data_IF_649600899739
#
_entry.id   IF_649600899739
#
_cell.length_a   1.000
_cell.length_b   1.000
_cell.length_c   1.000
_cell.angle_alpha   90.00
_cell.angle_beta   90.00
_cell.angle_gamma   90.00
#
_symmetry.space_group_name_H-M   'P 1'
#
loop_
_entity.id
_entity.type
_entity.pdbx_description
1 polymer ?
#
# COMPACT_ATOMS: atom_id res chain seq x y z
N UNK A 1 43.15 -25.64 -15.99
CA UNK A 1 43.30 -24.86 -14.82
C UNK A 1 42.54 -23.75 -14.18
N UNK A 2 41.66 -23.88 -14.51
CA UNK A 2 39.93 -23.73 -13.28
C UNK A 2 39.67 -22.42 -13.08
N UNK A 3 38.28 -22.37 -14.45
CA UNK A 3 36.93 -21.49 -14.10
C UNK A 3 36.27 -21.92 -13.18
N UNK A 4 36.48 -22.88 -11.73
CA UNK A 4 35.84 -22.99 -10.84
C UNK A 4 35.76 -22.13 -9.34
N UNK A 5 35.73 -20.99 -9.47
CA UNK A 5 36.18 -20.56 -7.87
C UNK A 5 35.70 -18.78 -7.95
N UNK A 6 34.46 -18.61 -9.02
CA UNK A 6 33.79 -17.73 -8.46
C UNK A 6 32.82 -17.49 -8.59
N UNK A 7 31.95 -19.10 -8.36
CA UNK A 7 30.27 -18.96 -8.03
C UNK A 7 30.46 -19.40 -6.23
N UNK A 8 30.51 -18.01 -5.74
CA UNK A 8 30.20 -18.66 -4.34
C UNK A 8 30.40 -17.49 -3.57
N UNK A 9 29.55 -16.37 -3.23
CA UNK A 9 29.16 -15.53 -1.86
C UNK A 9 27.84 -14.93 -2.99
N UNK A 10 26.62 -15.30 -3.12
CA UNK A 10 25.41 -15.19 -2.90
C UNK A 10 25.46 -14.92 -1.54
N UNK A 11 25.44 -14.08 -0.44
CA UNK A 11 25.39 -13.95 0.67
C UNK A 11 23.68 -13.88 0.87
N UNK A 12 23.18 -15.24 1.40
CA UNK A 12 22.03 -15.99 1.37
C UNK A 12 22.04 -14.87 2.94
N UNK A 13 21.80 -14.24 3.04
CA UNK A 13 21.63 -13.65 4.74
C UNK A 13 20.78 -14.68 4.99
N UNK A 14 21.17 -15.84 6.06
CA UNK A 14 19.97 -16.68 6.71
C UNK A 14 18.51 -15.58 6.95
N UNK A 15 17.67 -16.24 6.27
CA UNK A 15 16.26 -15.63 6.41
C UNK A 15 15.98 -16.17 7.84
N UNK A 16 15.35 -14.88 8.79
CA UNK A 16 15.60 -15.24 10.49
C UNK A 16 14.61 -15.61 10.21
N UNK A 17 13.96 -16.87 9.94
CA UNK A 17 12.55 -17.33 10.08
C UNK A 17 12.15 -17.75 11.26
N UNK A 18 11.95 -16.74 11.87
CA UNK A 18 11.09 -16.30 13.33
C UNK A 18 9.62 -16.77 13.35
N UNK A 19 9.00 -17.85 13.85
CA UNK A 19 7.89 -17.98 13.83
C UNK A 19 6.99 -17.35 14.29
N UNK A 20 5.64 -17.02 13.83
CA UNK A 20 5.08 -15.44 13.84
C UNK A 20 4.35 -15.20 14.65
N UNK A 21 3.86 -17.04 15.29
CA UNK A 21 2.87 -16.98 16.32
C UNK A 21 3.41 -16.31 17.41
N UNK A 22 5.20 -16.15 17.54
CA UNK A 22 5.03 -15.24 18.74
C UNK A 22 5.86 -13.81 18.69
N UNK A 23 5.53 -12.92 17.40
CA UNK A 23 5.88 -11.59 17.33
C UNK A 23 5.09 -10.80 17.76
N UNK A 24 5.84 -10.25 18.38
CA UNK A 24 5.04 -8.72 18.39
C UNK A 24 5.20 -7.50 17.72
N UNK A 25 3.56 -7.32 16.98
CA UNK A 25 4.24 -5.56 16.25
C UNK A 25 3.82 -4.64 16.93
N UNK A 26 4.33 -3.65 15.98
CA UNK A 26 4.12 -2.31 16.67
C UNK A 26 3.58 -1.57 15.00
N UNK A 27 2.15 -1.40 14.93
CA UNK A 27 1.17 -0.64 13.87
C UNK A 27 2.03 0.77 13.95
N UNK A 28 2.28 0.94 12.51
CA UNK A 28 2.66 2.27 12.36
C UNK A 28 2.11 3.04 11.36
N UNK A 29 1.61 4.33 11.41
CA UNK A 29 1.01 5.50 10.87
C UNK A 29 2.10 6.55 10.63
N UNK A 30 2.64 6.02 9.27
CA UNK A 30 4.06 6.64 9.17
C UNK A 30 3.88 8.42 9.33
N UNK A 31 2.57 9.06 8.71
CA UNK A 31 1.81 10.34 8.59
C UNK A 31 2.34 11.18 9.97
N UNK A 32 2.32 10.20 11.06
CA UNK A 32 2.21 10.80 12.41
C UNK A 32 3.59 10.70 13.06
N UNK A 33 4.14 9.54 12.50
CA UNK A 33 5.08 9.01 13.32
C UNK A 33 6.55 9.36 13.57
N UNK A 34 6.89 10.44 12.96
CA UNK A 34 8.69 11.26 12.96
C UNK A 34 8.59 12.13 11.53
N UNK A 35 8.85 12.67 11.40
CA UNK A 35 8.78 14.05 10.23
C UNK A 35 10.25 14.25 10.39
N UNK A 36 11.19 13.78 9.44
CA UNK A 36 12.52 13.76 9.23
C UNK A 36 13.45 15.06 8.40
N UNK A 37 12.25 16.01 7.61
CA UNK A 37 12.61 17.47 6.75
C UNK A 37 11.79 18.78 7.55
N UNK A 38 10.79 18.56 8.10
CA UNK A 38 10.35 19.30 9.09
C UNK A 38 8.70 20.18 8.15
N UNK A 39 8.33 19.26 7.29
CA UNK A 39 6.94 19.63 6.03
C UNK A 39 6.11 19.22 7.29
N UNK A 40 5.94 18.76 7.92
CA UNK A 40 4.79 18.87 9.32
C UNK A 40 4.52 17.27 8.67
N UNK A 41 4.56 16.33 8.31
CA UNK A 41 3.97 14.96 7.98
C UNK A 41 5.04 14.07 8.33
N UNK A 42 5.03 12.99 8.77
CA UNK A 42 6.22 11.71 8.93
C UNK A 42 6.33 10.92 7.41
N UNK A 43 7.69 10.75 7.70
CA UNK A 43 8.28 10.04 6.57
C UNK A 43 8.87 8.59 6.55
N UNK A 44 9.12 8.18 5.84
CA UNK A 44 9.89 6.69 6.06
C UNK A 44 11.06 6.71 6.23
N UNK A 45 11.94 7.76 6.18
CA UNK A 45 13.18 8.03 6.61
C UNK A 45 13.17 8.50 8.46
N UNK A 46 12.05 9.14 8.44
CA UNK A 46 11.98 9.80 9.82
C UNK A 46 11.55 8.54 10.97
N UNK A 47 11.11 7.24 10.11
CA UNK A 47 10.66 5.79 10.72
C UNK A 47 11.95 4.89 10.32
N UNK A 48 12.66 5.13 10.28
CA UNK A 48 14.15 4.42 9.50
C UNK A 48 15.24 4.82 10.66
N UNK A 49 15.10 6.26 11.16
CA UNK A 49 16.12 7.31 12.12
C UNK A 49 15.60 6.89 13.05
N UNK A 50 13.97 6.04 13.83
CA UNK A 50 13.64 5.67 15.11
C UNK A 50 13.16 4.35 15.26
N UNK A 51 13.76 3.78 14.59
CA UNK A 51 13.72 2.12 14.75
C UNK A 51 14.14 1.11 16.43
N UNK A 52 14.96 2.46 16.54
CA UNK A 52 16.05 1.78 18.27
C UNK A 52 14.77 2.25 18.81
N UNK A 53 13.48 2.97 18.88
CA UNK A 53 13.11 3.24 19.83
C UNK A 53 11.88 1.58 19.68
N UNK A 54 11.48 1.22 18.83
CA UNK A 54 10.82 0.15 18.19
C UNK A 54 11.51 -1.78 18.62
N UNK A 55 12.84 -1.25 18.18
CA UNK A 55 14.07 -2.24 18.70
C UNK A 55 15.19 -2.14 18.31
N UNK A 56 16.45 -1.70 18.79
CA UNK A 56 17.41 -1.72 18.41
C UNK A 56 18.47 -2.80 18.25
N UNK A 57 18.28 -3.93 17.96
CA UNK A 57 18.75 -5.50 17.75
C UNK A 57 19.46 -5.76 18.69
N UNK A 58 19.40 -5.35 19.93
CA UNK A 58 20.37 -5.93 20.89
C UNK A 58 19.60 -6.29 21.91
N UNK A 59 19.66 -8.05 22.09
CA UNK A 59 18.40 -8.17 23.44
C UNK A 59 18.79 -7.96 25.49
N UNK A 60 20.26 -7.86 24.82
CA UNK A 60 20.53 -7.71 26.01
C UNK A 60 20.34 -6.08 26.77
N UNK A 61 19.48 -5.16 25.81
CA UNK A 61 19.21 -3.69 26.30
C UNK A 61 17.52 -3.70 25.97
N UNK A 62 17.03 -3.07 27.40
CA UNK A 62 15.61 -1.88 28.07
C UNK A 62 15.13 -1.24 27.91
N UNK A 63 15.76 -0.42 26.47
CA UNK A 63 15.76 0.65 26.20
C UNK A 63 14.88 0.87 25.08
N UNK A 64 14.32 -0.06 24.46
CA UNK A 64 13.58 -0.46 23.36
C UNK A 64 11.84 -0.84 23.58
N UNK A 65 10.86 -0.93 23.03
CA UNK A 65 10.11 -1.72 22.88
C UNK A 65 10.18 -3.32 23.29
N UNK A 66 11.10 -3.77 22.30
CA UNK A 66 11.24 -5.05 21.67
C UNK A 66 10.64 -5.57 20.78
N UNK A 67 9.81 -4.79 20.07
CA UNK A 67 8.84 -5.27 19.04
C UNK A 67 9.76 -5.72 17.87
N UNK A 68 9.09 -7.36 17.31
CA UNK A 68 10.20 -8.00 16.33
C UNK A 68 9.38 -7.71 14.97
N UNK A 69 8.10 -7.09 14.62
CA UNK A 69 7.73 -7.18 13.30
C UNK A 69 6.79 -5.66 13.68
N UNK A 70 6.72 -4.28 12.59
CA UNK A 70 5.98 -3.71 12.42
C UNK A 70 4.70 -3.98 11.13
N UNK A 71 4.21 -3.38 11.27
CA UNK A 71 2.85 -3.23 10.69
C UNK A 71 2.42 -2.02 10.18
N UNK A 72 2.88 -1.30 8.78
CA UNK A 72 2.78 -0.40 8.37
C UNK A 72 1.37 0.12 7.44
N UNK A 73 0.44 0.75 8.49
CA UNK A 73 -0.84 1.47 7.64
C UNK A 73 -0.42 1.60 6.23
N UNK A 74 -1.39 1.91 5.50
CA UNK A 74 -1.32 2.25 3.34
C UNK A 74 0.46 3.14 3.04
N UNK A 75 1.02 2.97 2.81
CA UNK A 75 2.63 4.02 1.94
C UNK A 75 1.79 4.31 0.86
N UNK A 76 1.65 3.86 -0.14
CA UNK A 76 1.15 3.98 -1.37
C UNK A 76 0.53 5.08 -1.72
N UNK A 77 0.53 6.17 -3.05
CA UNK A 77 0.05 7.02 -3.38
C UNK A 77 -1.49 6.85 -3.29
N UNK A 78 -2.08 8.52 -2.31
CA UNK A 78 -3.21 8.32 -2.09
C UNK A 78 -4.04 9.85 -2.52
N UNK A 79 -5.28 10.50 -2.17
CA UNK A 79 -5.75 11.51 -1.93
C UNK A 79 -6.00 11.75 -0.73
N UNK A 80 -5.73 11.06 0.25
CA UNK A 80 -5.86 11.48 2.06
C UNK A 80 -4.93 10.90 2.85
N UNK A 81 -5.06 11.92 3.64
CA UNK A 81 -3.84 11.71 5.05
C UNK A 81 -3.80 10.13 5.48
N UNK A 82 -4.54 9.10 5.53
CA UNK A 82 -4.69 8.04 5.97
C UNK A 82 -4.40 7.18 5.23
N UNK A 83 -4.33 7.65 3.78
CA UNK A 83 -3.94 6.31 2.41
C UNK A 83 -4.61 5.21 2.03
N UNK A 84 -5.32 4.84 2.69
CA UNK A 84 -6.85 4.16 2.44
C UNK A 84 -7.02 4.51 0.56
N UNK A 85 -7.53 5.20 0.45
CA UNK A 85 -7.70 5.37 -1.48
C UNK A 85 -6.49 5.38 -2.16
N UNK A 86 -6.34 4.04 -2.16
CA UNK A 86 -4.63 3.89 -3.51
C UNK A 86 -5.03 4.43 -4.67
N UNK A 87 -4.48 5.33 -5.20
CA UNK A 87 -4.29 5.60 -6.30
C UNK A 87 -3.24 5.26 -7.39
N UNK A 88 -1.63 4.35 -7.00
CA UNK A 88 -1.12 3.88 -7.24
C UNK A 88 -0.47 2.46 -6.60
N UNK A 89 -0.96 1.28 -6.95
CA UNK A 89 0.22 0.00 -5.80
C UNK A 89 1.48 0.03 -5.99
N UNK A 90 2.06 0.41 -7.00
CA UNK A 90 3.27 -0.16 -7.75
C UNK A 90 4.24 1.58 -7.18
N UNK A 91 4.13 2.43 -6.43
CA UNK A 91 4.95 3.42 -6.00
C UNK A 91 4.43 3.76 -4.51
N UNK A 92 5.48 4.38 -4.09
CA UNK A 92 5.34 5.34 -2.47
C UNK A 92 4.80 6.49 -2.27
N UNK A 93 4.11 6.93 -1.83
CA UNK A 93 3.46 7.79 -1.34
C UNK A 93 4.63 9.40 -1.66
N UNK A 94 4.72 10.26 -2.48
CA UNK A 94 5.64 11.34 -2.73
C UNK A 94 5.69 11.89 -1.13
N UNK A 95 4.60 12.23 -0.46
CA UNK A 95 4.73 12.25 0.97
C UNK A 95 5.26 12.08 2.29
N UNK A 96 5.70 10.46 1.58
CA UNK A 96 6.74 9.58 2.56
C UNK A 96 7.82 9.36 2.01
N UNK A 97 8.11 9.47 0.71
CA UNK A 97 9.26 9.51 0.31
C UNK A 97 9.30 8.63 -0.84
N UNK A 98 10.12 7.94 -0.63
CA UNK A 98 10.74 7.37 -2.00
C UNK A 98 10.61 5.37 -2.42
N UNK A 99 10.71 5.03 -2.86
CA UNK A 99 11.44 3.71 -2.99
C UNK A 99 12.59 3.26 -2.37
N UNK A 100 13.09 3.79 -2.63
CA UNK A 100 14.79 3.57 -1.87
C UNK A 100 14.57 3.84 -0.91
N UNK A 101 13.79 4.42 0.20
CA UNK A 101 13.50 5.04 0.91
C UNK A 101 12.79 3.65 2.12
N UNK A 102 11.81 3.26 1.10
CA UNK A 102 11.29 2.21 1.91
C UNK A 102 12.42 0.54 1.70
N UNK A 103 13.04 0.86 0.52
CA UNK A 103 14.16 -0.46 0.75
C UNK A 103 15.18 -0.40 2.07
N UNK A 104 15.24 0.56 2.08
CA UNK A 104 16.68 1.21 3.03
C UNK A 104 15.86 0.94 4.65
N UNK A 105 14.21 1.51 4.64
CA UNK A 105 13.50 0.91 6.17
C UNK A 105 13.29 -0.49 5.91
N UNK A 106 13.00 -0.95 5.21
CA UNK A 106 12.81 -2.81 4.85
C UNK A 106 14.79 -3.59 5.16
N UNK A 107 15.39 -3.19 4.71
CA UNK A 107 16.84 -3.50 5.27
C UNK A 107 16.98 -2.55 6.66
N UNK A 108 16.92 -2.06 7.36
CA UNK A 108 17.28 -1.67 8.81
C UNK A 108 16.69 -2.58 9.55
N UNK A 109 15.35 -2.83 9.24
CA UNK A 109 14.42 -3.51 9.81
C UNK A 109 14.85 -4.82 10.26
N UNK A 110 15.46 -5.27 8.55
CA UNK A 110 15.78 -6.71 8.66
C UNK A 110 16.95 -7.07 9.71
N UNK A 111 18.16 -5.98 9.78
CA UNK A 111 19.51 -6.12 10.12
C UNK A 111 18.99 -5.80 12.11
N UNK A 112 17.41 -6.03 12.30
CA UNK A 112 17.26 -5.89 13.62
C UNK A 112 16.33 -6.93 13.95
N UNK A 113 16.06 -7.76 13.19
CA UNK A 113 15.25 -9.04 13.55
C UNK A 113 13.56 -8.26 12.96
N UNK A 114 13.47 -7.43 13.27
CA UNK A 114 11.96 -6.67 12.68
C UNK A 114 11.58 -7.27 11.42
N UNK A 115 10.30 -7.59 11.13
CA UNK A 115 9.64 -8.13 10.03
C UNK A 115 8.72 -6.88 9.75
N UNK A 116 8.54 -6.68 8.32
CA UNK A 116 8.23 -5.69 8.17
C UNK A 116 6.14 -6.35 7.52
N UNK A 117 5.29 -5.94 7.40
CA UNK A 117 4.01 -5.81 7.15
C UNK A 117 3.61 -5.03 6.54
N UNK A 118 2.83 -4.58 4.98
CA UNK A 118 2.28 -3.25 4.70
C UNK A 118 0.86 -3.82 4.62
N UNK A 119 -0.12 -2.88 4.89
CA UNK A 119 -1.61 -3.10 5.09
C UNK A 119 -1.60 -2.25 3.13
N UNK A 120 -1.75 -3.97 2.31
CA UNK A 120 -2.64 -3.77 1.25
C UNK A 120 -3.63 -3.48 0.54
N UNK A 121 -4.73 -2.63 0.65
CA UNK A 121 -5.71 -2.21 -0.03
C UNK A 121 -6.04 -2.73 -0.72
N UNK A 122 -6.97 -3.92 -0.61
CA UNK A 122 -6.99 -5.06 -2.42
C UNK A 122 -9.00 -4.71 -2.33
N UNK A 123 -9.52 -4.21 -1.04
CA UNK A 123 -10.83 -3.89 -1.55
C UNK A 123 -11.53 -3.18 -2.14
N UNK A 124 -11.05 -1.92 -2.76
CA UNK A 124 -11.10 -0.54 -3.30
C UNK A 124 -9.75 -0.13 -3.64
N UNK A 125 -10.02 0.50 -4.90
CA UNK A 125 -8.98 2.04 -5.18
C UNK A 125 -9.78 3.13 -4.60
N UNK A 126 -8.52 4.14 -5.25
CA UNK A 126 -9.15 5.44 -5.35
C UNK A 126 -10.31 5.69 -5.90
N UNK A 127 -11.21 6.53 -6.24
CA UNK A 127 -11.89 7.44 -7.26
C UNK A 127 -11.15 7.77 -8.41
N UNK A 128 -10.04 8.20 -8.38
CA UNK A 128 -8.76 8.79 -8.93
C UNK A 128 -7.39 7.46 -9.69
N UNK A 129 -7.80 6.31 -9.50
CA UNK A 129 -7.16 5.57 -9.60
C UNK A 129 -7.33 5.14 -10.79
N UNK A 130 -6.70 4.73 -11.96
CA UNK A 130 -6.22 4.96 -13.38
C UNK A 130 -7.58 3.79 -13.64
N UNK A 131 -7.87 2.98 -13.53
CA UNK A 131 -8.36 1.57 -13.28
C UNK A 131 -9.86 2.63 -13.91
N UNK A 132 -10.27 3.15 -12.34
CA UNK A 132 -11.57 3.74 -12.29
C UNK A 132 -12.07 4.53 -12.88
N UNK A 133 -11.24 5.67 -13.20
CA UNK A 133 -11.00 6.80 -13.90
C UNK A 133 -11.22 6.48 -15.54
N UNK A 134 -10.34 5.37 -16.30
CA UNK A 134 -10.88 4.79 -17.40
C UNK A 134 -12.05 4.16 -17.72
N UNK A 135 -12.50 2.76 -16.71
CA UNK A 135 -13.83 2.43 -16.87
C UNK A 135 -14.83 4.01 -17.13
N UNK A 136 -14.78 4.78 -15.44
CA UNK A 136 -15.75 5.94 -15.42
C UNK A 136 -16.02 6.46 -16.75
N UNK A 137 -14.99 6.94 -17.19
CA UNK A 137 -15.13 7.41 -18.89
C UNK A 137 -15.60 6.85 -19.35
N UNK A 138 -14.76 5.55 -20.34
CA UNK A 138 -15.38 4.31 -20.87
C UNK A 138 -17.24 4.37 -20.50
N UNK A 139 -17.69 4.28 -19.34
CA UNK A 139 -18.93 4.32 -19.23
C UNK A 139 -19.92 5.09 -19.75
N UNK A 140 -19.58 7.00 -19.52
CA UNK A 140 -20.05 7.89 -20.01
C UNK A 140 -19.79 8.28 -21.57
N UNK A 141 -18.89 7.66 -22.38
CA UNK A 141 -18.74 7.31 -23.70
C UNK A 141 -19.79 6.23 -24.51
N UNK A 142 -20.38 5.44 -23.84
CA UNK A 142 -21.63 4.49 -24.00
C UNK A 142 -23.01 5.39 -24.71
N UNK A 143 -23.37 4.68 -25.86
CA UNK A 143 -24.31 5.12 -26.16
C UNK A 143 -25.55 4.79 -25.17
N UNK A 144 -26.48 5.72 -24.90
CA UNK A 144 -28.06 5.01 -24.49
C UNK A 144 -28.24 3.72 -24.59
N UNK A 145 -28.55 2.58 -23.34
CA UNK A 145 -28.51 1.52 -23.65
C UNK A 145 -27.48 0.70 -23.75
N UNK A 146 -26.51 0.99 -24.48
CA UNK A 146 -25.53 -0.13 -24.53
C UNK A 146 -24.98 -0.82 -23.65
N UNK A 147 -24.41 -2.06 -23.47
CA UNK A 147 -23.84 -2.66 -22.13
C UNK A 147 -22.44 -2.41 -22.16
N UNK A 148 -21.33 -1.96 -21.25
CA UNK A 148 -20.18 -2.31 -21.49
C UNK A 148 -19.18 -3.77 -22.19
N UNK A 149 -18.52 -3.36 -22.57
CA UNK A 149 -17.27 -4.33 -23.84
C UNK A 149 -15.80 -4.45 -23.04
N UNK A 150 -16.00 -5.44 -22.21
CA UNK A 150 -14.28 -5.75 -21.61
C UNK A 150 -13.22 -5.83 -22.75
N UNK A 151 -13.63 -6.17 -23.87
CA UNK A 151 -12.43 -6.20 -25.22
C UNK A 151 -12.33 -4.97 -25.37
N UNK A 152 -13.25 -3.67 -25.28
CA UNK A 152 -12.50 -2.45 -25.62
C UNK A 152 -12.07 -1.63 -24.21
N UNK A 153 -12.63 -2.13 -23.06
CA UNK A 153 -12.18 -1.55 -21.69
C UNK A 153 -11.81 -2.58 -20.73
N UNK A 154 -10.92 -3.58 -20.54
CA UNK A 154 -10.83 -4.47 -19.71
C UNK A 154 -11.12 -3.67 -17.92
N UNK A 155 -11.08 -2.56 -17.69
CA UNK A 155 -11.29 -2.13 -15.79
C UNK A 155 -12.99 -2.56 -15.67
N UNK A 156 -13.54 -2.36 -16.99
CA UNK A 156 -15.14 -2.45 -16.59
C UNK A 156 -15.44 -3.57 -15.54
N UNK A 157 -14.35 -4.85 -15.69
CA UNK A 157 -14.49 -6.06 -14.64
C UNK A 157 -13.91 -6.00 -14.03
N UNK A 158 -12.89 -4.75 -13.28
CA UNK A 158 -12.44 -4.40 -12.36
C UNK A 158 -13.56 -4.17 -11.26
N UNK A 159 -14.71 -3.40 -11.44
CA UNK A 159 -15.54 -3.09 -10.47
C UNK A 159 -16.98 -3.32 -10.76
N UNK A 160 -17.38 -3.24 -9.32
CA UNK A 160 -19.04 -3.82 -9.84
C UNK A 160 -19.85 -2.37 -10.50
N UNK A 161 -20.05 -2.50 -11.62
CA UNK A 161 -21.31 -1.30 -12.09
C UNK A 161 -22.88 -2.14 -12.24
N UNK A 162 -23.42 -1.17 -12.21
CA UNK A 162 -25.42 -1.36 -11.95
C UNK A 162 -25.84 -0.76 -12.58
N UNK A 163 -27.04 -0.81 -13.49
CA UNK A 163 -28.33 -0.10 -14.06
C UNK A 163 -29.14 0.08 -12.84
N UNK A 164 -29.27 -0.55 -11.97
CA UNK A 164 -29.92 -0.07 -10.50
C UNK A 164 -29.40 0.40 -9.59
N UNK A 165 -30.12 1.47 -9.11
CA UNK A 165 -29.47 1.73 -7.97
C UNK A 165 -29.71 1.22 -6.36
N UNK A 166 -28.36 0.15 -6.02
CA UNK A 166 -28.37 -0.77 -4.85
C UNK A 166 -28.15 0.33 -3.71
N UNK A 167 -27.89 -0.21 -2.30
CA UNK A 167 -27.31 0.04 -1.55
C UNK A 167 -25.70 0.45 -0.90
N UNK A 168 -24.97 1.17 -1.05
CA UNK A 168 -23.97 1.82 -1.01
C UNK A 168 -23.23 2.00 -3.08
N UNK A 169 -24.28 2.24 -3.95
CA UNK A 169 -24.09 2.09 -4.90
C UNK A 169 -24.16 3.76 -5.07
N UNK A 170 -23.10 4.07 -6.32
CA UNK A 170 -23.13 6.07 -6.59
C UNK A 170 -23.30 6.14 -8.27
N UNK A 171 -23.86 7.36 -8.97
CA UNK A 171 -24.17 7.47 -10.34
C UNK A 171 -22.84 7.72 -10.93
N UNK A 172 -22.52 7.16 -12.24
CA UNK A 172 -22.02 7.60 -12.86
C UNK A 172 -22.31 8.87 -13.94
N UNK A 173 -21.61 9.71 -13.57
CA UNK A 173 -22.52 11.14 -13.57
C UNK A 173 -22.93 10.98 -15.60
N UNK A 174 -24.08 11.46 -15.79
CA UNK A 174 -24.75 11.40 -16.92
C UNK A 174 -25.19 10.37 -18.06
N UNK A 175 -24.96 9.05 -16.78
CA UNK A 175 -25.04 7.90 -17.51
C UNK A 175 -26.46 7.23 -16.67
N UNK A 176 -27.20 6.16 -16.91
CA UNK A 176 -27.70 5.45 -16.47
C UNK A 176 -27.13 4.54 -15.19
N UNK A 177 -25.78 4.09 -14.92
CA UNK A 177 -24.98 3.08 -14.90
C UNK A 177 -24.60 3.99 -13.19
N UNK A 178 -24.80 2.65 -12.42
CA UNK A 178 -23.99 3.23 -11.08
C UNK A 178 -22.67 2.48 -10.75
N UNK A 179 -21.64 2.43 -9.52
CA UNK A 179 -20.92 1.82 -9.26
C UNK A 179 -20.55 1.43 -7.26
N UNK A 180 -20.66 0.44 -7.45
CA UNK A 180 -19.90 0.28 -5.87
C UNK A 180 -19.26 1.02 -5.13
N UNK A 181 -19.46 1.48 -4.04
CA UNK A 181 -18.54 2.07 -3.22
C UNK A 181 -19.02 2.26 -1.40
N UNK A 182 -18.74 1.01 -1.18
CA UNK A 182 -19.15 0.67 0.83
C UNK A 182 -19.08 1.50 1.44
N UNK A 183 -17.62 2.02 1.64
CA UNK A 183 -16.92 2.49 1.96
C UNK A 183 -17.31 4.43 2.17
N UNK A 184 -17.32 4.89 0.93
CA UNK A 184 -17.41 6.06 0.91
C UNK A 184 -17.49 6.18 -1.27
N UNK A 185 -17.77 7.36 -1.80
CA UNK A 185 -17.89 7.39 -3.08
C UNK A 185 -16.53 7.69 -3.78
N UNK A 186 -15.77 8.19 -3.00
CA UNK A 186 -14.44 7.95 -3.35
C UNK A 186 -13.50 6.66 -3.35
N UNK A 187 -13.86 5.78 -2.69
CA UNK A 187 -13.87 4.36 -2.61
C UNK A 187 -14.26 3.13 -3.26
N UNK A 188 -14.36 3.36 -5.01
CA UNK A 188 -15.30 2.41 -5.54
C UNK A 188 -14.55 0.88 -5.39
N UNK A 189 -15.57 -0.03 -4.74
CA UNK A 189 -14.85 -1.64 -4.61
C UNK A 189 -14.69 -2.30 -5.85
N UNK A 190 -13.46 -3.16 -5.45
CA UNK A 190 -13.18 -3.58 -6.33
C UNK A 190 -14.10 -5.42 -6.34
N UNK A 191 -14.15 -6.01 -7.62
CA UNK A 191 -14.92 -7.06 -8.16
C UNK A 191 -13.49 -8.66 -7.73
#
# INVERSE_FOLDING_TARGET
VTALSLMQQVNTAEENVIDDNYRTYYEVFVYSFYDSDGDGIGDLKGLTENLDYINDGDPATDTDLGCNGIWLMPVMPSTTYHKYDVTDYEAIDPEYGTMDDFTTLVDECHKRGINVIIDFVMNHTSSQHEWFQTAYQYLQGLPKGAEPDASECPYVDYYNFSKEKLGGYYPVEGTDWYYEAQFWSEMPDLN
#
